data_IF_610941043304
#
_entry.id   IF_610941043304
#
_cell.length_a   1.000
_cell.length_b   1.000
_cell.length_c   1.000
_cell.angle_alpha   90.00
_cell.angle_beta   90.00
_cell.angle_gamma   90.00
#
_symmetry.space_group_name_H-M   'P 1'
#
loop_
_entity.id
_entity.type
_entity.pdbx_description
1 polymer ?
#
# COMPACT_ATOMS: atom_id res chain seq x y z
N UNK A 1 66.72 44.88 -5.76
CA UNK A 1 65.90 46.60 -5.48
C UNK A 1 64.58 45.91 -4.75
N UNK A 2 64.50 46.81 -3.66
CA UNK A 2 63.63 46.58 -1.93
C UNK A 2 62.77 47.81 -2.65
N UNK A 3 61.17 46.92 -2.60
CA UNK A 3 60.19 48.17 -2.26
C UNK A 3 59.98 48.74 -1.11
N UNK A 4 59.96 50.07 -0.83
CA UNK A 4 59.65 50.65 0.77
C UNK A 4 58.55 50.60 0.63
N UNK A 5 57.34 49.92 1.35
CA UNK A 5 55.95 50.47 1.66
C UNK A 5 56.09 51.28 3.17
N UNK A 6 55.66 52.76 3.35
CA UNK A 6 55.99 53.35 4.44
C UNK A 6 54.51 53.36 5.25
N UNK A 7 54.33 52.38 5.66
CA UNK A 7 53.18 52.83 6.76
C UNK A 7 53.12 53.78 7.62
N UNK A 8 52.47 55.00 8.14
CA UNK A 8 53.10 55.95 8.69
C UNK A 8 52.37 55.56 10.38
N UNK A 9 52.76 55.37 10.88
CA UNK A 9 52.62 54.99 12.64
C UNK A 9 53.57 54.09 13.24
N UNK A 10 54.64 53.75 13.76
CA UNK A 10 55.18 53.01 14.85
C UNK A 10 55.08 51.65 14.92
N UNK A 11 55.05 50.95 13.56
CA UNK A 11 55.19 49.54 13.28
C UNK A 11 56.68 49.00 13.12
N UNK A 12 56.73 47.88 13.33
CA UNK A 12 58.45 47.58 12.71
C UNK A 12 58.30 47.20 11.17
N UNK A 13 59.20 47.43 10.53
CA UNK A 13 58.94 47.57 9.17
C UNK A 13 59.31 46.03 9.03
N UNK A 14 58.39 45.01 7.87
CA UNK A 14 58.66 43.72 7.39
C UNK A 14 59.71 43.95 6.40
N UNK A 15 60.28 43.56 5.87
CA UNK A 15 61.31 43.62 4.81
C UNK A 15 61.02 42.19 4.18
N UNK A 16 59.93 42.46 2.73
CA UNK A 16 59.73 41.10 2.12
C UNK A 16 60.60 41.57 1.19
N UNK A 17 61.59 39.96 0.68
CA UNK A 17 62.07 40.45 -0.66
C UNK A 17 61.10 40.40 -1.77
N UNK A 18 61.88 40.80 -3.02
CA UNK A 18 60.88 40.92 -4.25
C UNK A 18 60.13 39.70 -4.70
N UNK A 19 58.78 39.86 -4.57
CA UNK A 19 57.90 39.23 -5.21
C UNK A 19 57.60 38.70 -6.40
N UNK A 20 58.71 38.51 -7.26
CA UNK A 20 59.26 38.30 -8.80
C UNK A 20 59.34 36.75 -8.76
N UNK A 21 59.43 36.17 -7.85
CA UNK A 21 59.74 34.75 -7.42
C UNK A 21 58.20 33.78 -6.95
N UNK A 22 57.11 34.72 -6.50
CA UNK A 22 55.68 33.97 -6.99
C UNK A 22 54.49 33.98 -8.21
N UNK A 23 55.34 35.32 -8.78
CA UNK A 23 54.80 35.29 -10.40
C UNK A 23 54.86 34.25 -10.97
N UNK A 24 56.29 33.57 -10.67
CA UNK A 24 56.67 32.57 -11.47
C UNK A 24 55.87 30.53 -11.77
N UNK A 25 55.28 30.66 -10.50
CA UNK A 25 54.25 29.36 -10.13
C UNK A 25 53.48 29.39 -10.75
N UNK A 26 53.55 28.76 -11.95
CA UNK A 26 52.52 28.50 -13.13
C UNK A 26 51.47 27.43 -11.82
N UNK A 27 50.40 27.42 -12.66
CA UNK A 27 48.88 26.56 -12.01
C UNK A 27 49.78 25.51 -11.38
N UNK A 28 50.09 25.16 -10.33
CA UNK A 28 50.71 24.04 -9.49
C UNK A 28 49.31 23.24 -9.10
N UNK A 29 50.23 22.00 -9.21
CA UNK A 29 49.23 20.92 -9.05
C UNK A 29 48.25 20.50 -7.59
N UNK A 30 49.86 21.07 -6.85
CA UNK A 30 49.12 21.36 -5.41
C UNK A 30 48.29 22.95 -4.62
N UNK A 31 48.02 23.48 -5.35
CA UNK A 31 46.53 24.44 -5.63
C UNK A 31 45.47 23.78 -6.25
N UNK A 32 45.12 23.04 -6.60
CA UNK A 32 43.96 21.67 -7.29
C UNK A 32 43.59 21.20 -5.72
N UNK A 33 45.02 20.05 -5.45
CA UNK A 33 44.80 19.05 -4.17
C UNK A 33 44.42 20.38 -2.69
N UNK A 34 44.60 21.45 -2.71
CA UNK A 34 44.62 22.19 -1.56
C UNK A 34 42.71 22.55 -1.60
N UNK A 35 41.76 22.52 -2.76
CA UNK A 35 40.72 22.66 -2.60
C UNK A 35 40.25 21.21 -2.80
N UNK A 36 40.91 19.87 -2.78
CA UNK A 36 40.20 18.31 -2.48
C UNK A 36 39.75 17.62 -1.49
N UNK A 37 39.82 18.39 0.11
CA UNK A 37 39.40 18.20 0.52
C UNK A 37 38.20 19.13 1.15
N UNK A 38 37.58 20.29 0.58
CA UNK A 38 36.83 20.81 0.65
C UNK A 38 35.95 20.30 -0.34
N UNK A 39 36.17 19.78 -1.64
CA UNK A 39 34.81 19.18 -2.27
C UNK A 39 34.61 17.56 -1.67
N UNK A 40 35.54 17.24 -1.55
CA UNK A 40 35.14 15.73 -0.72
C UNK A 40 34.16 15.94 0.78
N UNK A 41 34.39 17.08 1.12
CA UNK A 41 33.53 17.45 2.72
C UNK A 41 32.19 17.74 1.82
N UNK A 42 31.97 19.09 1.16
CA UNK A 42 30.81 19.06 0.04
C UNK A 42 30.03 17.89 -0.48
N UNK A 43 30.53 17.26 -1.04
CA UNK A 43 30.17 15.35 -1.75
C UNK A 43 29.55 14.85 -0.27
N UNK A 44 30.29 15.02 0.73
CA UNK A 44 29.98 13.94 1.95
C UNK A 44 28.57 14.60 2.24
N UNK A 45 28.20 15.87 2.57
CA UNK A 45 27.20 16.27 2.90
C UNK A 45 25.78 16.01 2.19
N UNK A 46 25.88 16.41 0.72
CA UNK A 46 24.79 15.97 -0.10
C UNK A 46 24.63 14.91 0.17
N UNK A 47 25.87 13.40 0.04
CA UNK A 47 24.97 12.59 0.16
C UNK A 47 24.58 12.57 1.71
N UNK A 48 24.77 12.48 2.67
CA UNK A 48 24.00 12.46 3.72
C UNK A 48 22.87 13.32 3.91
N UNK A 49 22.54 14.24 3.16
CA UNK A 49 21.14 14.93 2.98
C UNK A 49 20.06 14.32 1.99
N UNK A 50 20.76 13.25 0.73
CA UNK A 50 19.92 12.47 -0.33
C UNK A 50 19.91 11.26 1.08
N UNK A 51 20.72 10.63 2.05
CA UNK A 51 20.35 9.29 2.83
C UNK A 51 19.43 9.97 3.85
N UNK A 52 19.46 11.09 4.62
CA UNK A 52 17.99 10.64 4.97
C UNK A 52 17.06 11.47 4.60
N UNK A 53 16.92 12.34 3.23
CA UNK A 53 15.33 12.37 2.40
C UNK A 53 15.24 11.16 1.97
N UNK A 54 15.97 9.96 2.17
CA UNK A 54 14.85 8.35 1.67
C UNK A 54 14.22 8.59 0.70
N UNK A 55 14.75 8.59 -0.55
CA UNK A 55 13.94 9.22 -1.67
C UNK A 55 13.31 7.54 -1.86
N UNK A 56 12.04 7.60 -1.72
CA UNK A 56 11.01 6.82 -1.64
C UNK A 56 10.54 6.62 -3.51
N UNK A 57 10.99 6.02 -4.50
CA UNK A 57 10.84 5.91 -5.68
C UNK A 57 9.05 4.90 -5.57
N UNK A 58 8.27 6.07 -5.28
CA UNK A 58 6.65 5.35 -5.11
C UNK A 58 7.19 5.00 -7.20
N UNK A 59 7.12 3.88 -7.51
CA UNK A 59 6.56 3.45 -8.85
C UNK A 59 4.85 3.72 -8.92
N UNK A 60 5.12 5.11 -9.21
CA UNK A 60 2.99 5.13 -9.47
C UNK A 60 3.34 4.24 -10.70
N UNK A 61 2.18 2.65 -10.14
CA UNK A 61 1.79 2.25 -11.37
C UNK A 61 1.04 2.90 -11.60
N UNK A 62 1.31 3.34 -13.15
CA UNK A 62 -0.01 3.84 -13.97
C UNK A 62 -1.04 3.35 -13.33
N UNK A 63 -2.33 4.06 -13.12
CA UNK A 63 -3.57 3.49 -12.95
C UNK A 63 -3.54 3.83 -14.70
N UNK A 64 -3.72 2.35 -14.74
CA UNK A 64 -4.35 1.88 -16.36
C UNK A 64 -5.26 2.38 -15.87
N UNK A 65 -6.49 3.30 -16.19
CA UNK A 65 -7.92 3.85 -15.76
C UNK A 65 -8.44 2.55 -16.61
N UNK A 66 -8.27 1.13 -16.61
CA UNK A 66 -9.16 0.10 -16.72
C UNK A 66 -10.39 0.18 -15.46
N UNK A 67 -11.63 0.38 -16.11
CA UNK A 67 -12.55 1.00 -15.55
C UNK A 67 -13.23 -0.33 -14.24
N UNK A 68 -12.42 -0.81 -13.08
CA UNK A 68 -12.56 -2.20 -12.35
C UNK A 68 -13.99 -1.55 -11.72
N UNK A 69 -14.46 -3.29 -11.19
CA UNK A 69 -15.33 -2.83 -10.59
C UNK A 69 -15.19 -3.48 -8.96
N UNK A 70 -15.92 -2.59 -8.27
CA UNK A 70 -15.66 -3.17 -6.93
C UNK A 70 -16.58 -4.48 -6.58
N UNK A 71 -15.85 -5.47 -6.37
CA UNK A 71 -16.05 -6.62 -5.83
C UNK A 71 -16.32 -7.22 -4.68
N UNK A 72 -17.27 -7.44 -3.57
CA UNK A 72 -16.78 -7.84 -2.27
C UNK A 72 -17.61 -9.70 -1.87
N UNK A 73 -16.56 -10.19 -2.22
CA UNK A 73 -17.28 -11.21 -1.66
C UNK A 73 -17.68 -12.03 -0.09
N UNK A 74 -18.72 -12.16 0.07
CA UNK A 74 -19.31 -12.75 1.17
C UNK A 74 -19.45 -14.22 1.39
N UNK A 75 -18.82 -14.45 2.27
CA UNK A 75 -18.22 -16.07 2.22
C UNK A 75 -18.84 -17.27 3.92
N UNK A 76 -19.77 -17.57 3.55
CA UNK A 76 -20.65 -18.62 4.78
C UNK A 76 -19.25 -19.55 5.22
N UNK A 77 -19.12 -19.27 6.52
CA UNK A 77 -18.46 -20.27 7.31
C UNK A 77 -18.83 -20.63 8.93
N UNK A 78 -20.33 -21.18 8.47
CA UNK A 78 -20.98 -21.87 9.36
C UNK A 78 -21.07 -23.44 8.98
N UNK A 79 -21.01 -24.17 10.32
CA UNK A 79 -20.97 -25.32 10.26
C UNK A 79 -21.58 -26.41 9.29
N UNK A 80 -22.52 -25.62 8.47
CA UNK A 80 -23.30 -26.58 7.49
C UNK A 80 -21.97 -26.69 5.87
N UNK A 81 -21.27 -25.77 5.86
CA UNK A 81 -19.97 -25.55 4.82
C UNK A 81 -19.06 -26.82 5.27
N UNK A 82 -18.97 -27.55 6.51
CA UNK A 82 -18.10 -28.23 6.94
C UNK A 82 -18.53 -29.83 6.07
N UNK A 83 -19.89 -29.71 5.20
CA UNK A 83 -20.32 -30.92 4.75
C UNK A 83 -19.08 -31.85 3.60
N UNK A 84 -19.48 -32.72 3.47
CA UNK A 84 -18.50 -33.49 2.68
C UNK A 84 -19.44 -33.69 1.38
N UNK A 85 -20.08 -33.22 0.90
CA UNK A 85 -20.84 -33.44 -0.51
C UNK A 85 -19.85 -33.12 -1.66
N UNK A 86 -18.79 -32.29 -1.29
CA UNK A 86 -17.41 -31.82 -2.34
C UNK A 86 -15.94 -32.29 -1.63
N UNK A 87 -15.59 -32.31 -2.70
CA UNK A 87 -14.10 -32.89 -2.21
C UNK A 87 -13.13 -31.82 -1.89
N UNK A 88 -12.51 -31.64 -0.58
CA UNK A 88 -12.50 -32.61 0.36
C UNK A 88 -13.78 -31.49 1.41
N UNK A 89 -14.42 -30.34 1.32
CA UNK A 89 -15.48 -30.01 1.92
C UNK A 89 -16.15 -29.00 1.30
N UNK A 90 -17.52 -28.54 1.37
CA UNK A 90 -17.73 -27.29 0.51
C UNK A 90 -17.25 -26.28 1.14
N UNK A 91 -16.60 -25.94 2.00
CA UNK A 91 -15.71 -24.42 2.67
C UNK A 91 -14.49 -24.29 1.62
N UNK A 92 -13.73 -25.42 1.21
CA UNK A 92 -12.97 -25.45 0.69
C UNK A 92 -12.77 -25.67 -0.66
N UNK A 93 -13.60 -26.13 -1.67
CA UNK A 93 -14.66 -26.24 -2.53
C UNK A 93 -14.82 -24.61 -3.02
N UNK A 94 -15.95 -23.52 -1.84
CA UNK A 94 -15.83 -22.55 -2.15
C UNK A 94 -14.68 -21.45 -2.26
N UNK A 95 -13.39 -21.88 -1.67
CA UNK A 95 -12.35 -21.08 -1.36
C UNK A 95 -11.44 -21.28 -2.38
N UNK A 96 -12.03 -22.58 -3.07
CA UNK A 96 -10.51 -22.60 -4.38
C UNK A 96 -11.60 -21.75 -5.83
N UNK A 97 -12.91 -22.13 -5.54
CA UNK A 97 -13.14 -21.13 -6.66
C UNK A 97 -13.57 -19.60 -6.68
N UNK A 98 -13.04 -19.18 -4.80
CA UNK A 98 -12.90 -17.64 -4.71
C UNK A 98 -11.53 -17.26 -4.89
N UNK A 99 -10.22 -18.25 -4.98
CA UNK A 99 -9.48 -17.66 -5.60
C UNK A 99 -9.08 -17.87 -6.86
N UNK A 100 -9.65 -18.77 -7.62
CA UNK A 100 -9.59 -18.85 -8.99
C UNK A 100 -10.40 -17.66 -9.51
N UNK A 101 -11.74 -17.16 -8.95
CA UNK A 101 -11.94 -15.61 -9.97
C UNK A 101 -11.25 -14.36 -9.45
N UNK A 102 -10.97 -14.67 -7.93
CA UNK A 102 -10.19 -13.58 -7.78
C UNK A 102 -8.61 -13.36 -8.64
N UNK A 103 -8.24 -14.43 -9.20
CA UNK A 103 -7.09 -14.75 -10.11
C UNK A 103 -7.08 -14.17 -11.55
N UNK A 104 -8.21 -14.26 -11.94
CA UNK A 104 -9.12 -14.00 -13.30
C UNK A 104 -9.00 -12.44 -13.37
N UNK A 105 -9.32 -11.32 -12.48
CA UNK A 105 -9.58 -10.74 -12.70
C UNK A 105 -8.61 -9.52 -11.73
N UNK A 106 -7.68 -9.15 -12.86
CA UNK A 106 -6.67 -7.90 -12.61
C UNK A 106 -7.00 -6.75 -12.21
N UNK A 107 -8.04 -5.86 -12.73
CA UNK A 107 -8.27 -4.76 -12.73
C UNK A 107 -9.27 -4.30 -11.51
N UNK A 108 -10.08 -5.49 -10.97
CA UNK A 108 -10.99 -5.00 -10.33
C UNK A 108 -10.43 -5.21 -8.55
N UNK A 109 -11.21 -4.53 -7.62
CA UNK A 109 -10.87 -4.15 -5.86
C UNK A 109 -11.92 -5.24 -5.73
N UNK A 110 -11.50 -5.76 -4.89
CA UNK A 110 -12.12 -6.79 -4.40
C UNK A 110 -11.99 -6.56 -3.12
N UNK A 111 -13.14 -7.57 -1.88
CA UNK A 111 -12.88 -7.39 -0.53
C UNK A 111 -13.35 -8.70 -0.36
N UNK A 112 -13.12 -9.18 1.32
CA UNK A 112 -13.98 -10.27 1.50
C UNK A 112 -14.30 -9.76 2.91
N UNK A 113 -15.46 -10.65 3.12
CA UNK A 113 -16.39 -10.26 4.09
C UNK A 113 -16.97 -11.74 4.71
N UNK A 114 -16.43 -12.08 5.93
CA UNK A 114 -16.92 -13.57 6.49
C UNK A 114 -18.31 -13.27 7.67
N UNK A 115 -19.26 -14.61 6.93
CA UNK A 115 -20.12 -14.22 8.19
C UNK A 115 -20.76 -15.84 8.40
N UNK A 116 -21.27 -15.71 9.58
CA UNK A 116 -22.14 -17.26 10.67
C UNK A 116 -23.03 -16.97 11.35
N UNK A 117 -23.19 -16.85 12.65
CA UNK A 117 -24.08 -16.29 13.41
C UNK A 117 -23.83 -14.46 13.30
N UNK A 118 -22.60 -14.32 13.42
CA UNK A 118 -21.78 -12.96 12.99
C UNK A 118 -21.18 -12.53 11.67
N UNK A 119 -21.11 -11.32 11.57
CA UNK A 119 -20.55 -11.33 10.24
C UNK A 119 -19.21 -9.88 10.61
N UNK A 120 -18.17 -9.75 10.25
CA UNK A 120 -17.03 -9.34 10.13
C UNK A 120 -16.07 -9.21 8.35
N UNK A 121 -14.83 -8.08 8.74
CA UNK A 121 -14.47 -8.26 7.16
C UNK A 121 -12.92 -8.41 7.50
N UNK A 122 -12.76 -9.71 6.59
CA UNK A 122 -11.38 -10.43 6.50
C UNK A 122 -10.67 -9.36 5.82
N UNK A 123 -11.30 -9.00 4.82
CA UNK A 123 -10.21 -7.89 3.90
C UNK A 123 -11.03 -6.40 3.69
N UNK A 124 -10.55 -5.50 3.31
CA UNK A 124 -11.00 -4.15 2.98
C UNK A 124 -10.89 -4.39 0.91
N UNK A 125 -11.50 -3.75 0.66
CA UNK A 125 -11.37 -3.30 -0.99
C UNK A 125 -9.81 -3.25 -1.10
N UNK A 126 -9.35 -3.92 -1.83
CA UNK A 126 -7.92 -3.90 -2.37
C UNK A 126 -7.98 -4.29 -3.94
N UNK A 127 -6.88 -3.75 -4.24
CA UNK A 127 -6.23 -4.53 -5.98
C UNK A 127 -4.98 -5.97 -5.32
N UNK A 128 -4.59 -5.38 -4.40
CA UNK A 128 -3.41 -6.56 -3.78
C UNK A 128 -4.23 -7.84 -4.12
N UNK A 129 -4.26 -8.62 -4.89
CA UNK A 129 -4.55 -10.25 -4.80
C UNK A 129 -3.60 -11.22 -4.25
N UNK A 130 -2.49 -10.82 -3.93
CA UNK A 130 -1.90 -12.02 -3.13
C UNK A 130 -2.29 -11.88 -1.58
N UNK A 131 -2.34 -10.34 -1.22
CA UNK A 131 -2.98 -10.65 0.07
C UNK A 131 -4.64 -11.15 0.13
N UNK A 132 -5.24 -10.85 -0.99
CA UNK A 132 -6.76 -11.99 -0.97
C UNK A 132 -6.14 -12.95 -1.01
N UNK A 133 -5.57 -13.80 -1.89
CA UNK A 133 -5.96 -15.01 -1.65
C UNK A 133 -4.88 -15.60 -0.22
N UNK A 134 -4.21 -14.95 0.10
CA UNK A 134 -3.24 -15.16 1.38
C UNK A 134 -4.49 -15.71 2.55
N UNK A 135 -5.35 -14.34 2.54
CA UNK A 135 -6.60 -14.17 3.69
C UNK A 135 -7.47 -15.09 3.74
N UNK A 136 -7.98 -15.58 2.01
CA UNK A 136 -8.53 -16.24 1.86
C UNK A 136 -8.68 -17.57 1.99
N UNK A 137 -7.27 -18.36 2.51
CA UNK A 137 -7.02 -19.55 2.56
C UNK A 137 -6.58 -19.64 3.86
N UNK A 138 -6.57 -18.17 4.57
CA UNK A 138 -6.59 -18.45 6.57
C UNK A 138 -7.71 -18.75 6.67
N UNK A 139 -9.12 -18.38 6.16
CA UNK A 139 -10.57 -18.55 6.45
C UNK A 139 -11.08 -19.69 7.34
N UNK A 140 -11.07 -19.83 8.21
CA UNK A 140 -11.29 -21.37 8.97
C UNK A 140 -13.30 -20.99 9.86
N UNK A 141 -13.55 -22.29 9.60
CA UNK A 141 -14.98 -22.56 10.63
C UNK A 141 -14.60 -22.47 11.84
N UNK A 142 -15.48 -21.90 12.40
CA UNK A 142 -15.82 -21.79 14.10
C UNK A 142 -14.90 -20.75 15.10
N UNK A 143 -14.54 -19.77 14.35
CA UNK A 143 -14.15 -18.68 14.62
C UNK A 143 -15.07 -17.92 14.52
N UNK A 144 -16.48 -17.64 14.26
CA UNK A 144 -17.61 -17.12 14.64
C UNK A 144 -18.53 -18.09 15.59
N UNK A 145 -19.81 -17.60 16.45
CA UNK A 145 -20.51 -18.02 16.54
C UNK A 145 -21.58 -18.82 15.76
N UNK A 146 -22.10 -20.00 15.98
CA UNK A 146 -21.98 -20.78 14.63
C UNK A 146 -23.67 -19.90 14.53
N UNK A 147 -24.29 -20.43 13.17
CA UNK A 147 -25.27 -19.78 12.91
C UNK A 147 -25.15 -19.25 11.01
N UNK A 148 -26.71 -19.00 10.46
CA UNK A 148 -26.13 -17.99 8.96
C UNK A 148 -27.22 -17.28 8.84
N UNK A 149 -26.19 -15.69 9.56
CA UNK A 149 -26.87 -14.58 9.08
C UNK A 149 -26.40 -13.95 8.12
N UNK A 150 -26.90 -15.27 6.67
CA UNK A 150 -27.28 -13.96 5.63
C UNK A 150 -26.93 -12.26 5.32
N UNK A 151 -28.34 -12.02 6.24
CA UNK A 151 -28.31 -10.26 6.42
C UNK A 151 -27.84 -9.71 6.52
N UNK A 152 -26.98 -10.27 7.91
CA UNK A 152 -25.66 -9.28 8.15
C UNK A 152 -24.57 -9.44 7.60
N UNK A 153 -23.97 -10.33 6.71
CA UNK A 153 -23.27 -10.63 5.79
C UNK A 153 -23.36 -9.78 4.68
N UNK A 154 -24.49 -9.58 4.44
CA UNK A 154 -24.52 -8.59 2.70
C UNK A 154 -24.56 -7.02 3.49
N UNK A 155 -25.22 -7.10 4.72
CA UNK A 155 -25.48 -6.03 4.92
C UNK A 155 -23.91 -5.00 5.66
N UNK A 156 -22.94 -6.12 5.70
CA UNK A 156 -21.63 -5.70 6.37
C UNK A 156 -21.10 -5.64 4.74
N UNK A 157 -21.31 -6.17 4.13
CA UNK A 157 -20.50 -6.44 2.43
C UNK A 157 -20.94 -4.84 1.49
N UNK A 158 -21.78 -4.35 1.93
CA UNK A 158 -23.00 -3.51 1.25
C UNK A 158 -21.95 -2.08 2.17
N UNK A 159 -21.84 -2.40 3.38
CA UNK A 159 -21.22 -1.18 4.27
C UNK A 159 -19.69 -1.00 4.00
N UNK A 160 -19.05 -2.23 3.49
CA UNK A 160 -18.10 -1.70 2.69
C UNK A 160 -17.87 -1.04 1.36
N UNK A 161 -18.72 -1.01 0.73
CA UNK A 161 -18.97 -0.43 -0.43
C UNK A 161 -19.62 0.62 -0.87
N UNK A 162 -20.69 1.26 0.79
CA UNK A 162 -21.04 2.74 0.21
C UNK A 162 -20.33 3.81 -0.30
N UNK A 163 -19.21 4.13 0.23
CA UNK A 163 -18.31 4.63 -0.71
C UNK A 163 -17.32 4.90 -1.65
N UNK A 164 -17.38 3.71 -2.30
CA UNK A 164 -17.05 3.38 -3.14
C UNK A 164 -17.40 4.66 -4.62
N UNK A 165 -16.53 5.14 -5.38
CA UNK A 165 -16.81 6.09 -6.55
C UNK A 165 -16.51 4.79 -8.05
N UNK A 166 -16.38 3.52 -7.78
CA UNK A 166 -16.74 3.20 -8.95
C UNK A 166 -18.14 2.41 -9.28
N UNK A 167 -17.76 3.18 -10.66
CA UNK A 167 -19.19 2.68 -11.36
C UNK A 167 -20.30 1.30 -11.13
N UNK A 168 -19.70 0.70 -11.17
CA UNK A 168 -19.99 -0.61 -10.87
C UNK A 168 -19.46 -1.28 -9.33
N UNK A 169 -20.49 -1.31 -9.01
CA UNK A 169 -20.50 -2.10 -7.31
C UNK A 169 -20.97 -3.71 -7.08
N UNK A 170 -20.54 -5.11 -6.79
CA UNK A 170 -21.12 -6.13 -6.97
C UNK A 170 -20.88 -6.89 -5.38
N UNK A 171 -21.84 -7.17 -4.99
CA UNK A 171 -21.67 -8.70 -3.67
C UNK A 171 -21.61 -9.77 -4.31
N UNK A 172 -20.75 -10.52 -3.77
CA UNK A 172 -21.26 -12.18 -4.49
C UNK A 172 -21.16 -13.24 -3.29
N UNK A 173 -22.44 -13.48 -3.07
CA UNK A 173 -22.72 -14.43 -1.81
C UNK A 173 -22.25 -15.80 -2.27
N UNK A 174 -21.45 -16.42 -1.40
CA UNK A 174 -20.96 -17.58 -1.41
C UNK A 174 -21.80 -18.39 -0.12
N UNK A 175 -22.89 -19.16 0.14
CA UNK A 175 -23.68 -19.95 1.04
C UNK A 175 -24.46 -21.06 0.43
N UNK A 176 -25.02 -22.05 0.93
CA UNK A 176 -25.41 -23.09 1.48
C UNK A 176 -26.18 -23.39 1.98
N UNK A 177 -26.92 -21.96 3.06
CA UNK A 177 -27.69 -22.14 3.66
C UNK A 177 -29.00 -21.35 3.85
N UNK A 178 -29.32 -21.81 4.54
CA UNK A 178 -31.00 -20.44 4.88
C UNK A 178 -30.67 -19.26 6.16
N UNK A 179 -31.11 -18.47 5.72
CA UNK A 179 -30.92 -17.75 6.86
C UNK A 179 -31.50 -18.06 8.10
N UNK A 180 -30.98 -18.00 9.23
CA UNK A 180 -31.55 -18.75 10.41
C UNK A 180 -31.07 -18.15 11.73
N UNK A 181 -30.06 -16.88 11.61
CA UNK A 181 -29.95 -16.08 12.78
C UNK A 181 -29.48 -14.74 12.08
N UNK A 182 -29.03 -13.30 12.70
CA UNK A 182 -29.07 -12.10 12.76
C UNK A 182 -29.84 -11.70 12.95
N UNK A 183 -29.73 -9.61 13.11
CA UNK A 183 -30.82 -8.92 13.12
C UNK A 183 -31.66 -8.02 11.61
N UNK A 184 -30.59 -8.69 11.03
CA UNK A 184 -30.70 -8.07 9.59
C UNK A 184 -31.43 -9.25 8.62
N UNK A 185 -33.02 -9.12 8.52
CA UNK A 185 -33.28 -9.96 7.04
C UNK A 185 -32.58 -9.56 5.99
N UNK A 186 -32.15 -10.87 5.30
CA UNK A 186 -31.79 -10.94 3.91
C UNK A 186 -32.53 -9.89 3.29
N UNK A 187 -33.86 -9.72 3.02
CA UNK A 187 -34.52 -8.53 2.23
C UNK A 187 -34.16 -7.26 2.21
N UNK A 188 -34.03 -7.00 3.50
CA UNK A 188 -33.77 -6.23 4.15
C UNK A 188 -32.40 -5.49 3.60
N UNK A 189 -31.43 -6.44 3.70
CA UNK A 189 -30.18 -5.80 3.22
C UNK A 189 -29.84 -6.02 1.79
N UNK A 190 -31.03 -6.74 1.19
CA UNK A 190 -31.03 -6.81 -0.30
C UNK A 190 -31.74 -5.19 -0.78
N UNK A 191 -32.60 -4.47 0.39
CA UNK A 191 -33.22 -3.41 -0.27
C UNK A 191 -32.18 -2.49 0.37
N UNK A 192 -31.77 -2.30 0.80
CA UNK A 192 -30.74 -1.53 1.62
C UNK A 192 -29.22 -1.10 0.16
N UNK A 193 -28.63 -2.84 -0.13
CA UNK A 193 -27.89 -2.68 -1.41
C UNK A 193 -28.36 -2.21 -2.69
N UNK A 194 -29.89 -2.26 -3.09
CA UNK A 194 -30.28 -1.52 -4.08
C UNK A 194 -30.56 -0.32 -3.64
N UNK A 195 -30.58 0.36 -2.74
CA UNK A 195 -30.70 1.68 -2.29
C UNK A 195 -28.95 2.45 -3.06
N UNK A 196 -28.29 1.99 -2.39
CA UNK A 196 -26.91 2.36 -2.70
C UNK A 196 -26.52 1.66 -4.39
N UNK A 197 -27.15 1.06 -4.91
CA UNK A 197 -27.23 1.04 -6.63
C UNK A 197 -26.01 0.12 -6.34
N UNK A 198 -26.06 -1.14 -5.39
CA UNK A 198 -24.73 -2.67 -5.35
C UNK A 198 -25.84 -3.65 -5.76
N UNK A 199 -25.05 -4.31 -6.90
CA UNK A 199 -25.85 -5.32 -7.64
C UNK A 199 -24.91 -6.62 -6.01
N UNK A 200 -26.22 -7.38 -6.19
CA UNK A 200 -25.93 -8.71 -5.28
C UNK A 200 -26.77 -9.94 -6.14
#
# INVERSE_FOLDING_TARGET
HYVYIEVSGRRPHLRVPDIKFWKAGGRSVLGVIRHLPFLLRTIALVMIIIAIARPRSSTKMDKIDTEGIDIVLAMDVSTSMLARDFTPDRISAAKDIAIEFISQRPSDRMGIVVFAGESYTQCPLTTDRATLINLMKEIETGLIEDGTAIGNGLATAVARMQNSDAKSRVVILLTDGVNNSGEITPQTAADIAKTYGIRV
#
